data_IF_100477772716
#
_entry.id   IF_100477772716
#
_cell.length_a   1.000
_cell.length_b   1.000
_cell.length_c   1.000
_cell.angle_alpha   90.00
_cell.angle_beta   90.00
_cell.angle_gamma   90.00
#
_symmetry.space_group_name_H-M   'P 1'
#
loop_
_entity.id
_entity.type
_entity.pdbx_description
1 polymer ?
#
# COMPACT_ATOMS: atom_id res chain seq x y z
N UNK A 1 1.84 6.92 24.26
CA UNK A 1 1.32 6.33 22.67
C UNK A 1 2.57 6.32 22.20
N UNK A 2 2.62 4.58 22.12
CA UNK A 2 3.97 4.13 21.30
C UNK A 2 3.99 4.29 19.94
N UNK A 3 5.20 5.38 19.72
CA UNK A 3 4.69 5.65 17.65
C UNK A 3 5.32 4.51 16.97
N UNK A 4 4.44 3.43 16.78
CA UNK A 4 4.93 1.67 16.51
C UNK A 4 5.69 2.70 14.94
N UNK A 5 6.41 1.79 14.59
CA UNK A 5 7.46 2.19 13.55
C UNK A 5 6.72 2.16 12.08
N UNK A 6 7.40 2.63 11.02
CA UNK A 6 6.65 3.34 9.84
C UNK A 6 6.85 1.32 9.23
N UNK A 7 7.50 0.69 9.41
CA UNK A 7 7.47 -0.64 8.98
C UNK A 7 6.32 -1.86 10.01
N UNK A 8 5.95 -1.74 10.82
CA UNK A 8 4.72 -2.13 11.48
C UNK A 8 3.73 -1.57 11.05
N UNK A 9 3.29 -0.13 11.13
CA UNK A 9 2.28 0.24 10.50
C UNK A 9 1.57 -0.07 9.17
N UNK A 10 3.16 -0.30 8.19
CA UNK A 10 2.76 -0.33 6.75
C UNK A 10 2.36 -2.08 6.64
N UNK A 11 3.19 -2.83 7.85
CA UNK A 11 2.70 -4.06 7.49
C UNK A 11 1.19 -4.19 8.19
N UNK A 12 0.81 -3.79 9.25
CA UNK A 12 -0.46 -3.84 9.26
C UNK A 12 -1.96 -3.60 8.53
N UNK A 13 -1.36 -2.17 7.35
CA UNK A 13 -1.96 -1.49 6.70
C UNK A 13 -2.34 -2.98 5.25
N UNK A 14 -1.01 -3.39 5.03
CA UNK A 14 -0.78 -4.20 4.04
C UNK A 14 -1.60 -5.23 4.46
N UNK A 15 -1.87 -6.11 5.42
CA UNK A 15 -2.40 -6.83 5.69
C UNK A 15 -3.55 -6.82 5.76
N UNK A 16 -4.25 -5.21 6.52
CA UNK A 16 -5.87 -5.36 6.12
C UNK A 16 -6.00 -5.15 4.56
N UNK A 17 -5.23 -4.63 4.36
CA UNK A 17 -5.67 -4.86 2.82
C UNK A 17 -5.38 -5.73 1.82
N UNK A 18 -5.00 -7.07 2.02
CA UNK A 18 -5.16 -7.87 1.41
C UNK A 18 -6.05 -8.85 2.05
N UNK A 19 -6.67 -8.61 3.24
CA UNK A 19 -8.13 -9.62 3.92
C UNK A 19 -9.40 -8.82 3.46
N UNK A 20 -8.98 -7.53 3.16
CA UNK A 20 -10.28 -6.72 2.55
C UNK A 20 -10.66 -6.85 1.14
N UNK A 21 -9.27 -7.53 0.45
CA UNK A 21 -9.39 -7.68 -1.25
C UNK A 21 -10.25 -8.88 -1.86
N UNK A 22 -10.81 -8.77 -2.12
CA UNK A 22 -11.50 -10.05 -3.19
C UNK A 22 -10.08 -10.85 -4.14
N UNK A 23 -10.42 -12.61 -4.00
CA UNK A 23 -9.42 -13.15 -4.79
C UNK A 23 -9.02 -13.01 -6.06
N UNK A 24 -9.85 -12.05 -6.96
CA UNK A 24 -10.15 -11.62 -8.04
C UNK A 24 -9.29 -10.78 -8.87
N UNK A 25 -8.75 -9.59 -7.83
CA UNK A 25 -7.62 -9.21 -7.58
C UNK A 25 -6.55 -9.64 -7.39
N UNK A 26 -5.78 -11.44 -8.02
CA UNK A 26 -5.11 -11.72 -7.69
C UNK A 26 -3.23 -11.09 -8.10
N UNK A 27 -3.36 -10.50 -9.10
CA UNK A 27 -2.10 -8.91 -9.37
C UNK A 27 -2.05 -8.00 -7.85
N UNK A 28 -2.91 -7.76 -7.42
CA UNK A 28 -2.75 -7.30 -6.50
C UNK A 28 -2.58 -7.10 -5.16
N UNK A 29 -3.10 -8.39 -4.56
CA UNK A 29 -2.73 -9.33 -3.45
C UNK A 29 -1.35 -10.12 -3.63
N UNK A 30 -0.65 -10.12 -4.70
CA UNK A 30 0.41 -10.54 -5.37
C UNK A 30 1.29 -9.93 -4.97
N UNK A 31 1.26 -8.00 -5.08
CA UNK A 31 1.95 -7.29 -4.45
C UNK A 31 2.04 -6.66 -3.68
N UNK A 32 0.97 -6.97 -2.55
CA UNK A 32 0.50 -6.57 -0.82
C UNK A 32 1.56 -7.62 0.07
N UNK A 33 1.48 -9.18 -0.65
CA UNK A 33 2.23 -10.25 -0.18
C UNK A 33 3.65 -9.90 -0.63
N UNK A 34 4.40 -9.47 -1.82
CA UNK A 34 5.61 -8.98 -1.94
C UNK A 34 6.11 -8.11 -1.37
N UNK A 35 5.43 -6.88 -0.71
CA UNK A 35 5.97 -6.03 -0.24
C UNK A 35 5.64 -6.25 1.65
N UNK A 36 4.64 -6.86 2.04
CA UNK A 36 5.25 -7.33 3.30
C UNK A 36 6.30 -8.28 3.39
N UNK A 37 6.46 -9.19 2.88
CA UNK A 37 8.09 -9.83 2.67
C UNK A 37 9.14 -9.07 3.07
N UNK A 38 9.25 -8.00 1.76
CA UNK A 38 10.30 -6.94 1.78
C UNK A 38 10.63 -5.93 3.08
N UNK A 39 9.15 -6.21 3.38
CA UNK A 39 9.16 -5.08 4.71
C UNK A 39 10.08 -6.02 5.85
N UNK A 40 9.60 -6.93 5.74
CA UNK A 40 10.31 -7.72 6.88
C UNK A 40 11.95 -8.61 6.54
N UNK A 41 12.33 -8.45 5.22
CA UNK A 41 14.20 -8.40 5.09
C UNK A 41 14.80 -7.08 5.45
N UNK A 42 14.57 -6.01 6.23
CA UNK A 42 15.06 -5.10 6.45
C UNK A 42 16.49 -4.58 5.31
N UNK A 43 16.19 -5.22 3.99
CA UNK A 43 17.32 -4.78 3.09
C UNK A 43 16.64 -3.32 2.87
N UNK A 44 16.27 -3.03 2.36
CA UNK A 44 15.55 -1.41 1.85
C UNK A 44 14.80 -0.86 2.92
N UNK A 45 14.71 0.75 2.81
CA UNK A 45 13.79 1.95 3.75
C UNK A 45 12.46 0.65 3.39
N UNK A 46 12.00 0.82 4.44
CA UNK A 46 10.05 0.56 4.48
C UNK A 46 9.51 1.74 3.51
N UNK A 47 9.85 3.17 3.47
CA UNK A 47 9.48 3.78 2.69
C UNK A 47 9.41 3.61 1.56
N UNK A 48 10.41 2.98 0.47
CA UNK A 48 10.94 2.77 -0.70
C UNK A 48 9.87 1.63 -1.21
N UNK A 49 9.53 0.61 -0.35
CA UNK A 49 9.17 -0.35 -0.23
C UNK A 49 7.32 -0.08 -0.48
N UNK A 50 6.94 0.15 0.41
CA UNK A 50 5.78 1.10 0.28
C UNK A 50 5.68 1.98 -1.27
N UNK A 51 5.94 2.85 -1.32
CA UNK A 51 6.01 3.83 -2.53
C UNK A 51 5.89 2.57 -4.21
N UNK A 52 7.05 1.84 -3.74
CA UNK A 52 6.86 0.85 -5.31
C UNK A 52 5.87 0.12 -5.19
N UNK A 53 4.81 -0.11 -3.88
CA UNK A 53 3.63 -0.95 -3.72
C UNK A 53 2.45 -0.51 -4.35
N UNK A 54 2.61 1.41 -3.95
CA UNK A 54 1.55 1.96 -3.94
C UNK A 54 1.19 2.31 -5.58
N UNK A 55 2.39 2.80 -6.22
CA UNK A 55 3.12 2.69 -7.37
C UNK A 55 2.22 1.64 -8.12
N UNK A 56 2.39 0.33 -7.83
CA UNK A 56 1.79 -0.65 -8.28
C UNK A 56 0.52 -1.27 -8.32
N UNK A 57 -0.24 -0.82 -7.38
CA UNK A 57 -1.75 -0.68 -6.87
C UNK A 57 -2.21 0.16 -7.81
N UNK A 58 -1.40 1.69 -8.27
CA UNK A 58 -2.36 2.35 -8.69
C UNK A 58 -2.12 2.17 -10.10
N UNK A 59 -1.07 1.30 -10.85
CA UNK A 59 -0.98 0.99 -12.54
C UNK A 59 -1.81 0.09 -12.73
N UNK A 60 -2.34 -0.85 -11.87
CA UNK A 60 -3.22 -1.96 -11.86
C UNK A 60 -4.82 -1.03 -12.05
N UNK A 61 -4.89 0.29 -10.81
CA UNK A 61 -6.10 0.41 -11.24
C UNK A 61 -6.55 1.32 -12.21
N UNK A 62 -5.97 1.56 -13.05
CA UNK A 62 -6.01 2.15 -14.18
C UNK A 62 -6.11 1.41 -15.63
N UNK A 63 -6.41 0.02 -15.46
CA UNK A 63 -6.74 -0.92 -16.27
C UNK A 63 -8.63 -1.65 -15.78
N UNK A 64 -9.15 -1.92 -16.88
CA UNK A 64 -10.51 -2.23 -16.81
C UNK A 64 -10.60 -3.34 -16.07
N UNK A 65 -11.36 -3.30 -14.77
CA UNK A 65 -11.53 -3.91 -13.71
C UNK A 65 -12.67 -3.48 -12.61
N UNK A 66 -13.34 -4.68 -11.91
CA UNK A 66 -13.94 -4.04 -10.83
C UNK A 66 -13.60 -3.48 -9.88
N UNK A 67 -14.31 -1.92 -9.51
CA UNK A 67 -13.89 -0.65 -8.61
C UNK A 67 -13.65 -1.78 -6.80
N UNK A 68 -12.40 -1.19 -6.39
CA UNK A 68 -11.53 -1.64 -5.11
C UNK A 68 -12.85 -1.93 -4.01
N UNK A 69 -12.76 -3.27 -3.06
CA UNK A 69 -13.29 -2.63 -1.78
C UNK A 69 -13.04 -1.61 -1.36
N UNK A 70 -14.36 -0.77 -0.47
CA UNK A 70 -14.12 0.25 -0.26
C UNK A 70 -13.33 0.49 1.34
N UNK A 71 -13.25 -1.03 2.32
CA UNK A 71 -12.15 -0.98 3.09
C UNK A 71 -10.93 -1.14 2.84
N UNK A 72 -10.75 -1.60 1.64
CA UNK A 72 -8.92 -1.62 0.60
C UNK A 72 -8.80 -0.30 0.24
N UNK A 73 -9.85 0.47 0.03
CA UNK A 73 -9.56 2.00 -0.42
C UNK A 73 -9.55 3.19 0.92
N UNK A 74 -10.22 2.10 1.90
CA UNK A 74 -9.59 3.21 3.08
C UNK A 74 -8.09 2.89 3.47
N UNK A 75 -7.84 1.58 3.72
CA UNK A 75 -6.55 0.76 3.86
C UNK A 75 -5.70 1.79 3.36
N UNK A 76 -5.98 1.71 1.74
CA UNK A 76 -4.93 2.76 1.16
C UNK A 76 -4.90 3.91 1.16
N UNK A 77 -5.88 4.59 1.53
CA UNK A 77 -5.44 6.20 1.83
C UNK A 77 -4.32 6.66 3.29
N UNK A 78 -4.80 5.58 4.20
CA UNK A 78 -3.82 5.63 5.23
C UNK A 78 -2.39 5.24 4.63
N UNK A 79 -1.90 4.34 3.69
CA UNK A 79 -1.19 3.78 3.60
C UNK A 79 -0.14 5.17 2.99
N UNK A 80 -1.14 5.61 2.06
CA UNK A 80 -0.60 6.41 0.67
C UNK A 80 -0.46 7.97 2.18
N UNK A 81 -0.97 7.93 3.30
CA UNK A 81 -0.81 9.19 4.16
C UNK A 81 0.37 9.21 4.98
N UNK A 82 1.21 7.24 5.48
CA UNK A 82 1.61 6.99 5.77
C UNK A 82 3.02 7.12 5.31
N UNK A 83 2.75 7.06 3.75
CA UNK A 83 4.19 7.35 3.45
C UNK A 83 4.43 8.40 2.71
N UNK A 84 3.55 9.73 2.95
CA UNK A 84 3.70 11.10 2.26
C UNK A 84 4.09 11.56 3.73
N UNK A 85 3.75 11.29 5.25
CA UNK A 85 3.71 12.02 6.65
C UNK A 85 5.17 12.18 6.97
N UNK A 86 6.39 11.27 6.21
CA UNK A 86 7.55 11.27 6.28
C UNK A 86 8.61 11.41 5.93
N UNK A 87 8.22 12.45 4.71
CA UNK A 87 9.33 13.65 4.30
C UNK A 87 9.28 13.09 2.72
N UNK A 88 8.94 12.12 1.90
CA UNK A 88 9.04 12.95 0.69
C UNK A 88 7.50 13.00 -0.26
N UNK A 89 7.20 14.26 -0.31
CA UNK A 89 6.06 14.72 -1.01
C UNK A 89 6.09 13.90 -2.66
N UNK A 90 5.40 13.05 -3.22
CA UNK A 90 4.90 12.93 -3.90
C UNK A 90 3.42 12.67 -3.99
N UNK A 91 3.41 14.29 -4.47
CA UNK A 91 2.25 15.31 -4.75
C UNK A 91 1.01 14.12 -6.20
N UNK A 92 0.32 13.20 -5.72
CA UNK A 92 -0.23 12.84 -6.33
C UNK A 92 -1.23 13.97 -7.19
N UNK A 93 -0.82 14.58 -7.98
CA UNK A 93 -1.99 15.61 -8.99
C UNK A 93 -3.38 14.99 -8.59
N UNK A 94 -4.30 15.55 -8.39
CA UNK A 94 -5.92 15.11 -8.27
C UNK A 94 -6.10 15.34 -9.92
N UNK A 95 -5.93 14.54 -10.97
CA UNK A 95 -6.40 14.51 -11.90
C UNK A 95 -8.35 14.80 -11.89
N UNK A 96 -8.72 15.94 -11.98
CA UNK A 96 -10.30 16.19 -12.19
C UNK A 96 -10.56 15.25 -13.26
#
# INVERSE_FOLDING_TARGET
MANTSVEEQGKTLISRMYDALNPEFSTVRNLLLQAYKDLDRSTQAPQVILSRLLDGIYANSIKPRAPYPQGFQDNLARLTLLTRSNGYGYTMRPTL
#
